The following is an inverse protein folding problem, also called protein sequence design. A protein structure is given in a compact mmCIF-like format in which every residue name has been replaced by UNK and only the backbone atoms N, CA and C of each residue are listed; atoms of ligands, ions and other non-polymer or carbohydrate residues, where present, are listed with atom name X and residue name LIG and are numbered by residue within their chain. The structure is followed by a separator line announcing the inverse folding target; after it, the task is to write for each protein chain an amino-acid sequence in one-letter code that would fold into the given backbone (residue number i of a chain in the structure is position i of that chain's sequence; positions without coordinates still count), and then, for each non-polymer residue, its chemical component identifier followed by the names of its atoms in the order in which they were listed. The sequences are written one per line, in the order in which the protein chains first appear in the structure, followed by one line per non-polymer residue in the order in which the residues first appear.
data_IF_329967144193
#
_entry.id   IF_329967144193
#
_cell.length_a   1.000
_cell.length_b   1.000
_cell.length_c   1.000
_cell.angle_alpha   90.00
_cell.angle_beta   90.00
_cell.angle_gamma   90.00
#
_symmetry.space_group_name_H-M   'P 1'
#
loop_
_entity.id
_entity.type
_entity.pdbx_description
1 polymer ?
#
# COMPACT_ATOMS: atom_id res chain seq x y z
N UNK A 1 5.29 -0.74 47.21
CA UNK A 1 4.01 -0.80 46.74
C UNK A 1 3.00 -0.83 47.48
N UNK A 2 1.70 0.27 46.60
CA UNK A 2 0.85 0.57 47.59
C UNK A 2 0.41 -0.45 48.46
N UNK A 3 -0.39 -0.33 49.31
CA UNK A 3 -0.76 -1.64 50.49
C UNK A 3 -2.16 -1.96 49.39
N UNK A 4 -2.14 -3.15 49.40
CA UNK A 4 -3.61 -4.00 48.86
C UNK A 4 -4.53 -3.77 49.95
N UNK A 5 -5.49 -3.15 50.72
CA UNK A 5 -6.41 -2.72 51.45
C UNK A 5 -7.76 -3.53 50.81
N UNK A 6 -8.14 -3.89 49.67
CA UNK A 6 -9.51 -4.01 49.01
C UNK A 6 -9.02 -5.85 49.43
N UNK A 7 -10.59 -6.28 49.85
CA UNK A 7 -10.65 -7.89 49.63
C UNK A 7 -11.96 -8.21 49.55
N UNK A 8 -12.76 -8.82 48.36
CA UNK A 8 -13.73 -9.05 47.50
C UNK A 8 -13.70 -10.33 47.43
N UNK A 9 -14.87 -10.82 47.90
CA UNK A 9 -15.15 -12.58 47.08
C UNK A 9 -16.06 -12.27 46.20
N UNK A 10 -15.03 -13.07 44.75
CA UNK A 10 -16.24 -13.13 43.29
C UNK A 10 -16.11 -14.51 43.23
N UNK A 11 -17.39 -14.68 42.54
CA UNK A 11 -17.98 -16.21 42.14
C UNK A 11 -17.71 -15.84 40.37
N UNK A 12 -16.88 -16.93 39.61
CA UNK A 12 -16.35 -16.55 38.41
C UNK A 12 -16.86 -18.41 37.63
N UNK A 13 -16.90 -18.62 36.34
CA UNK A 13 -16.65 -19.50 35.82
C UNK A 13 -15.64 -20.45 35.80
N UNK A 14 -15.64 -21.58 35.56
CA UNK A 14 -14.27 -22.54 35.36
C UNK A 14 -13.94 -21.99 34.35
N UNK A 15 -13.98 -21.75 33.76
CA UNK A 15 -13.30 -21.26 31.67
C UNK A 15 -12.69 -19.73 32.73
N UNK A 16 -13.43 -18.58 33.33
CA UNK A 16 -12.15 -17.54 33.69
C UNK A 16 -11.40 -17.93 35.22
N UNK A 17 -11.51 -18.78 35.68
CA UNK A 17 -10.63 -19.54 36.60
C UNK A 17 -9.39 -20.29 35.96
N UNK A 18 -9.75 -20.58 34.88
CA UNK A 18 -8.62 -21.50 34.17
C UNK A 18 -7.28 -20.35 34.02
N UNK A 19 -8.31 -19.35 32.84
CA UNK A 19 -7.20 -18.19 33.13
C UNK A 19 -6.83 -17.53 33.29
N UNK A 20 -7.34 -17.22 34.79
CA UNK A 20 -6.71 -17.02 35.94
C UNK A 20 -5.21 -17.58 36.45
N UNK A 21 -5.81 -18.99 36.83
CA UNK A 21 -4.51 -19.78 37.02
C UNK A 21 -3.50 -19.92 36.24
N UNK A 22 -4.15 -20.06 34.81
CA UNK A 22 -2.61 -20.29 34.27
C UNK A 22 -1.73 -18.74 33.80
N UNK A 23 -2.19 -18.09 34.60
CA UNK A 23 -1.20 -16.59 34.49
C UNK A 23 -0.72 -16.47 35.69
N UNK A 24 0.67 -15.54 35.48
CA UNK A 24 1.72 -15.41 36.32
C UNK A 24 1.31 -14.93 37.42
N UNK A 25 1.62 -15.44 38.81
CA UNK A 25 1.78 -15.08 39.98
C UNK A 25 1.30 -15.71 41.05
N UNK A 26 1.79 -15.30 42.42
CA UNK A 26 1.99 -16.13 43.18
C UNK A 26 0.49 -16.29 44.09
N UNK A 27 -0.64 -17.36 43.61
CA UNK A 27 -1.82 -17.26 44.50
C UNK A 27 -2.82 -16.56 43.57
N UNK A 28 -4.21 -16.90 43.43
CA UNK A 28 -5.12 -16.40 42.43
C UNK A 28 -5.11 -15.17 42.57
N UNK A 29 -5.39 -14.00 43.75
CA UNK A 29 -5.56 -12.96 44.01
C UNK A 29 -4.36 -11.99 42.97
N UNK A 30 -3.03 -12.27 43.11
CA UNK A 30 -1.97 -11.42 42.05
C UNK A 30 -2.11 -12.23 40.51
N UNK A 31 -2.07 -12.97 40.38
CA UNK A 31 -2.67 -13.44 39.12
C UNK A 31 -3.92 -13.04 38.52
N UNK A 32 -4.71 -13.12 39.07
CA UNK A 32 -6.08 -11.91 38.30
C UNK A 32 -6.05 -10.43 38.08
N UNK A 33 -5.14 -10.07 39.61
CA UNK A 33 -4.41 -8.57 39.22
C UNK A 33 -3.88 -8.18 37.95
N UNK A 34 -2.75 -9.23 38.16
CA UNK A 34 -1.60 -9.07 37.04
C UNK A 34 -2.14 -9.60 35.59
N UNK A 35 -3.42 -10.49 35.39
CA UNK A 35 -3.91 -10.33 34.17
C UNK A 35 -4.87 -9.46 33.37
N UNK A 36 -5.91 -8.90 34.77
CA UNK A 36 -6.18 -7.28 34.52
C UNK A 36 -5.42 -6.49 33.92
N UNK A 37 -4.37 -6.41 34.55
CA UNK A 37 -3.61 -5.00 34.31
C UNK A 37 -2.65 -5.14 32.68
N UNK A 38 -2.49 -6.49 32.31
CA UNK A 38 -2.13 -7.24 30.84
C UNK A 38 -2.67 -7.14 29.81
N UNK A 39 -4.28 -7.34 30.11
CA UNK A 39 -5.48 -6.97 29.16
C UNK A 39 -5.31 -5.65 29.13
N UNK A 40 -5.51 -4.65 30.04
CA UNK A 40 -5.80 -3.17 29.86
C UNK A 40 -4.36 -2.79 28.97
N UNK A 41 -3.00 -2.72 29.87
CA UNK A 41 -2.44 -2.54 29.07
C UNK A 41 -2.06 -2.62 27.38
N UNK A 42 -2.55 -4.27 27.22
CA UNK A 42 -2.08 -4.99 25.79
C UNK A 42 -2.94 -5.06 24.86
N UNK A 43 -3.94 -4.83 25.29
CA UNK A 43 -5.34 -4.29 24.48
C UNK A 43 -4.90 -2.57 24.02
N UNK A 44 -4.71 -2.00 24.84
CA UNK A 44 -4.52 -0.31 24.28
C UNK A 44 -3.10 -0.47 23.13
N UNK A 45 -2.27 -1.33 23.62
CA UNK A 45 -0.79 -1.27 22.38
C UNK A 45 -1.81 -1.71 21.26
N UNK A 46 -2.34 -2.94 21.55
CA UNK A 46 -2.71 -3.31 20.30
C UNK A 46 -3.41 -2.52 19.53
N UNK A 47 -4.57 -1.72 19.51
CA UNK A 47 -5.60 -0.67 19.47
C UNK A 47 -4.40 0.19 18.63
N UNK A 48 -3.83 0.54 19.22
CA UNK A 48 -2.51 1.60 18.74
C UNK A 48 -2.00 1.23 17.26
N UNK A 49 -1.18 0.02 17.11
CA UNK A 49 -0.59 -0.82 16.34
C UNK A 49 -1.72 -1.42 15.57
N UNK A 50 -2.93 -1.41 15.33
CA UNK A 50 -3.87 -1.66 14.57
C UNK A 50 -4.12 -0.09 13.72
N UNK A 51 -4.18 1.09 14.39
CA UNK A 51 -4.85 2.13 14.02
C UNK A 51 -3.36 2.73 12.93
N UNK A 52 -1.94 2.61 13.87
CA UNK A 52 -0.76 2.40 12.83
C UNK A 52 -0.79 1.99 11.46
N UNK A 53 -1.07 0.71 11.40
CA UNK A 53 -1.31 -0.45 10.52
C UNK A 53 -2.16 0.38 9.50
N UNK A 54 -3.36 0.61 9.92
CA UNK A 54 -4.18 1.19 9.06
C UNK A 54 -3.94 2.60 8.09
N UNK A 55 -3.31 3.05 8.87
CA UNK A 55 -2.56 4.68 8.26
C UNK A 55 -1.42 4.54 7.76
N UNK A 56 -0.61 3.45 7.45
CA UNK A 56 0.40 3.30 6.66
C UNK A 56 -0.27 2.51 4.99
N UNK A 57 -1.44 1.64 5.45
CA UNK A 57 -2.05 0.64 4.34
C UNK A 57 -2.37 1.61 3.18
N UNK A 58 -3.24 2.80 4.33
CA UNK A 58 -3.93 4.23 3.10
C UNK A 58 -2.58 4.61 2.40
N UNK A 59 -1.62 5.17 3.24
CA UNK A 59 -0.02 5.14 2.30
C UNK A 59 0.32 4.57 1.20
N UNK A 60 0.51 3.36 1.27
CA UNK A 60 1.00 2.68 0.57
C UNK A 60 -0.08 2.59 -0.50
N UNK A 61 -1.31 2.48 -0.59
CA UNK A 61 -2.20 2.46 -1.47
C UNK A 61 -2.18 3.70 -2.21
N UNK A 62 -2.34 4.76 -1.72
CA UNK A 62 -2.01 6.61 -2.43
C UNK A 62 -1.06 6.18 -3.28
N UNK A 63 0.20 5.74 -2.59
CA UNK A 63 1.14 5.50 -3.53
C UNK A 63 1.09 4.58 -4.63
N UNK A 64 0.59 3.47 -4.71
CA UNK A 64 0.29 2.19 -5.53
C UNK A 64 -0.57 3.42 -6.59
N UNK A 65 -1.53 3.97 -5.93
CA UNK A 65 -2.54 4.28 -7.03
C UNK A 65 -2.28 5.60 -8.18
N UNK A 66 -0.76 6.29 -7.84
CA UNK A 66 -0.03 7.55 -8.05
C UNK A 66 0.98 6.49 -8.86
N UNK A 67 1.49 5.26 -8.80
CA UNK A 67 2.27 4.67 -9.56
C UNK A 67 1.27 4.40 -10.84
N UNK A 68 0.52 3.60 -10.63
CA UNK A 68 -0.72 3.15 -11.44
C UNK A 68 -0.83 4.14 -12.55
N UNK A 69 -1.41 5.53 -11.77
CA UNK A 69 -1.48 6.77 -12.69
C UNK A 69 -0.61 6.97 -13.75
N UNK A 70 0.73 7.07 -13.20
CA UNK A 70 2.00 7.29 -13.83
C UNK A 70 1.98 6.07 -15.31
N UNK A 71 2.27 5.32 -14.84
CA UNK A 71 2.33 4.08 -15.76
C UNK A 71 0.99 4.22 -16.96
N UNK A 72 -0.07 4.28 -16.89
CA UNK A 72 -1.26 4.60 -17.06
C UNK A 72 -0.84 5.95 -18.68
N UNK A 73 -0.28 6.74 -17.45
CA UNK A 73 0.17 8.20 -18.86
C UNK A 73 1.13 7.92 -19.45
N UNK A 74 2.26 7.34 -19.17
CA UNK A 74 3.17 6.95 -19.78
C UNK A 74 3.06 5.79 -21.23
N UNK A 75 2.35 4.73 -20.56
CA UNK A 75 1.54 4.07 -21.83
C UNK A 75 1.06 4.76 -22.88
N UNK A 76 0.06 5.69 -22.33
CA UNK A 76 -0.94 6.57 -23.62
C UNK A 76 0.20 7.43 -24.14
N UNK A 77 1.45 8.21 -23.88
CA UNK A 77 2.62 8.73 -24.35
C UNK A 77 3.48 7.72 -25.27
N UNK A 78 3.43 6.61 -24.65
CA UNK A 78 4.21 5.68 -26.18
C UNK A 78 3.45 5.45 -27.32
N UNK A 79 1.94 5.59 -27.23
CA UNK A 79 1.31 5.03 -28.46
C UNK A 79 0.64 6.23 -29.44
N UNK A 80 0.48 7.56 -28.62
CA UNK A 80 1.36 8.78 -29.13
C UNK A 80 2.03 9.19 -29.79
N UNK A 81 3.46 8.82 -29.46
CA UNK A 81 4.83 8.56 -29.85
C UNK A 81 4.78 7.55 -31.19
N UNK A 82 4.47 6.39 -31.06
CA UNK A 82 3.94 5.19 -31.92
C UNK A 82 3.40 5.75 -33.17
N UNK A 83 2.52 6.53 -33.24
CA UNK A 83 1.46 7.17 -34.23
C UNK A 83 2.23 8.37 -34.94
N UNK A 84 2.68 9.44 -34.11
CA UNK A 84 3.55 10.54 -34.78
C UNK A 84 4.86 10.14 -35.35
N UNK A 85 5.55 8.67 -35.21
CA UNK A 85 6.49 8.14 -35.82
C UNK A 85 5.99 7.77 -37.41
N UNK A 86 4.92 7.44 -37.19
CA UNK A 86 3.99 6.66 -38.20
C UNK A 86 3.86 7.60 -39.60
N UNK A 87 3.20 9.21 -38.79
CA UNK A 87 2.68 10.01 -39.37
C UNK A 87 3.87 11.06 -39.90
N UNK A 88 5.60 10.55 -39.64
CA UNK A 88 6.84 11.23 -40.10
C UNK A 88 7.11 10.60 -41.09
N UNK A 89 6.76 9.20 -40.91
CA UNK A 89 7.24 8.48 -42.23
C UNK A 89 6.58 8.54 -43.39
N UNK A 90 5.26 8.69 -43.35
CA UNK A 90 4.68 8.76 -44.02
C UNK A 90 4.89 10.21 -45.12
N UNK A 91 5.34 11.28 -44.09
CA UNK A 91 5.47 12.53 -44.71
C UNK A 91 6.65 12.36 -45.29
N UNK A 92 7.76 11.72 -44.84
CA UNK A 92 9.33 11.56 -45.68
C UNK A 92 8.88 10.70 -46.97
N UNK A 93 8.10 9.75 -47.18
CA UNK A 93 7.57 9.71 -48.51
C UNK A 93 7.15 10.33 -49.26
N UNK A 94 5.84 11.09 -48.72
CA UNK A 94 5.44 12.19 -49.52
C UNK A 94 6.74 12.72 -50.36
N UNK A 95 7.69 13.50 -49.28
CA UNK A 95 8.82 14.11 -49.90
C UNK A 95 9.79 13.88 -50.51
N UNK A 96 9.69 12.72 -50.71
CA UNK A 96 10.91 11.53 -51.55
C UNK A 96 9.92 11.89 -52.95
N UNK A 97 8.77 11.37 -53.16
CA UNK A 97 7.81 11.41 -54.39
C UNK A 97 7.95 12.82 -55.06
N UNK A 98 8.06 14.29 -54.18
CA UNK A 98 7.92 15.61 -54.90
C UNK A 98 9.46 15.85 -55.42
N UNK A 99 9.76 15.23 -54.63
CA UNK A 99 11.82 15.56 -54.93
C UNK A 99 12.04 14.45 -55.92
N UNK A 100 11.51 13.45 -56.30
CA UNK A 100 11.92 12.65 -57.62
C UNK A 100 11.17 13.77 -58.75
N UNK A 101 12.34 14.11 -59.81
CA UNK A 101 12.01 14.71 -60.99
C UNK A 101 10.92 13.72 -61.99
N UNK A 102 9.64 14.40 -62.43
CA UNK A 102 8.97 13.75 -62.94
C UNK A 102 9.23 14.10 -64.35
N UNK A 103 10.44 13.31 -64.98
CA UNK A 103 10.69 13.31 -66.39
C UNK A 103 12.41 12.70 -67.15
N UNK A 104 12.42 12.30 -67.86
CA UNK A 104 13.96 11.83 -68.85
C UNK A 104 14.84 12.97 -69.44
N UNK A 105 13.99 13.75 -69.95
CA UNK A 105 13.92 14.99 -70.06
C UNK A 105 15.48 16.05 -70.56
N UNK A 106 15.71 15.35 -68.85
CA UNK A 106 17.42 16.58 -68.39
C UNK A 106 18.46 15.85 -68.93
N UNK A 107 18.45 14.98 -69.85
CA UNK A 107 19.79 14.49 -70.54
C UNK A 107 20.17 14.87 -71.65
N UNK A 108 19.49 15.61 -72.47
CA UNK A 108 19.76 16.32 -73.82
C UNK A 108 19.73 17.54 -73.82
N UNK A 109 21.16 18.54 -73.20
CA UNK A 109 21.06 20.43 -73.03
C UNK A 109 22.13 20.44 -72.29
N UNK A 110 23.52 20.02 -73.23
CA UNK A 110 24.77 20.68 -73.85
C UNK A 110 25.62 21.40 -72.64
#
# INVERSE_FOLDING_TARGET
MAKKTNMKSVRLSDEVLEYVESFEGDGFNQKFENLVLFCMKTEKQKRRTIEDYDHMIKLKYRKLNALNDLQRDARIMTRQFLSMQHDLEKLQEYIQIIRTPDSPEERDGN
#
